data_IF_562104690742
#
_entry.id   IF_562104690742
#
_cell.length_a   1.000
_cell.length_b   1.000
_cell.length_c   1.000
_cell.angle_alpha   90.00
_cell.angle_beta   90.00
_cell.angle_gamma   90.00
#
_symmetry.space_group_name_H-M   'P 1'
#
loop_
_entity.id
_entity.type
_entity.pdbx_description
1 polymer ?
#
# COMPACT_ATOMS: atom_id res chain seq x y z
N UNK A 1 -25.56 36.92 -16.32
CA UNK A 1 -23.46 36.48 -16.01
C UNK A 1 -23.30 36.35 -14.66
N UNK A 2 -23.00 35.04 -14.27
CA UNK A 2 -22.83 35.21 -13.10
C UNK A 2 -21.99 33.51 -12.82
N UNK A 3 -21.15 33.85 -12.31
CA UNK A 3 -19.66 32.21 -12.43
C UNK A 3 -20.30 31.94 -11.10
N UNK A 4 -20.47 31.02 -10.82
CA UNK A 4 -20.18 29.83 -9.47
C UNK A 4 -18.81 29.30 -9.23
N UNK A 5 -18.62 29.34 -7.97
CA UNK A 5 -16.89 29.04 -7.84
C UNK A 5 -17.13 27.90 -7.66
N UNK A 6 -16.46 27.09 -8.44
CA UNK A 6 -15.45 25.97 -8.56
C UNK A 6 -14.84 25.44 -7.15
N UNK A 7 -15.52 24.54 -6.40
CA UNK A 7 -15.36 23.91 -5.15
C UNK A 7 -14.37 22.59 -5.63
N UNK A 8 -13.51 22.36 -5.61
CA UNK A 8 -12.49 21.41 -4.89
C UNK A 8 -13.14 20.32 -4.34
N UNK A 9 -14.00 19.45 -5.04
CA UNK A 9 -14.13 18.37 -3.92
C UNK A 9 -12.94 17.09 -4.16
N UNK A 10 -12.12 16.86 -3.02
CA UNK A 10 -11.37 15.78 -2.50
C UNK A 10 -12.05 14.66 -2.99
N UNK A 11 -11.56 13.33 -4.07
CA UNK A 11 -11.65 12.15 -3.85
C UNK A 11 -12.47 11.38 -3.33
N UNK A 12 -13.43 11.10 -3.59
CA UNK A 12 -14.67 10.54 -3.24
C UNK A 12 -14.67 8.68 -3.56
N UNK A 13 -14.00 8.12 -2.82
CA UNK A 13 -14.59 6.71 -2.81
C UNK A 13 -15.75 6.59 -3.44
N UNK A 14 -16.00 5.12 -3.82
CA UNK A 14 -17.69 4.88 -3.86
C UNK A 14 -18.23 5.10 -2.89
N UNK A 15 -19.21 5.24 -2.52
CA UNK A 15 -20.13 5.47 -1.37
C UNK A 15 -20.40 4.42 -0.63
N UNK A 16 -19.81 3.40 -0.63
CA UNK A 16 -19.63 2.54 0.28
C UNK A 16 -18.46 2.47 1.24
N UNK A 17 -17.16 3.07 1.12
CA UNK A 17 -16.52 3.43 1.93
C UNK A 17 -16.16 4.29 2.99
N UNK A 18 -17.24 5.27 2.46
CA UNK A 18 -17.37 6.43 3.19
C UNK A 18 -17.77 6.24 4.56
N UNK A 19 -17.78 4.86 5.66
CA UNK A 19 -18.15 4.77 7.33
C UNK A 19 -16.52 4.16 7.84
N UNK A 20 -15.80 4.43 7.29
CA UNK A 20 -14.53 4.51 7.90
C UNK A 20 -13.83 5.84 8.17
N UNK A 21 -14.06 6.48 9.87
CA UNK A 21 -14.09 7.78 10.14
C UNK A 21 -12.63 7.97 9.87
N UNK A 22 -12.46 9.40 10.21
CA UNK A 22 -10.44 9.55 10.07
C UNK A 22 -10.25 9.04 11.45
N UNK A 23 -8.80 7.75 11.13
CA UNK A 23 -8.84 7.94 12.49
C UNK A 23 -7.55 9.17 13.16
N UNK A 24 -8.69 9.19 14.44
CA UNK A 24 -8.30 10.40 14.91
C UNK A 24 -7.93 9.36 16.80
N UNK A 25 -6.87 10.24 17.07
CA UNK A 25 -6.01 10.74 18.29
C UNK A 25 -6.61 9.23 19.34
N UNK A 26 -5.66 8.66 19.80
CA UNK A 26 -5.64 7.51 20.78
C UNK A 26 -3.94 7.64 20.99
N UNK A 27 -3.08 8.29 21.78
CA UNK A 27 -2.05 8.32 21.80
C UNK A 27 -2.54 8.49 23.39
N UNK A 28 -2.31 6.30 24.01
CA UNK A 28 -2.15 5.93 25.35
C UNK A 28 -1.45 5.54 25.85
N UNK A 29 -0.11 5.65 26.11
CA UNK A 29 1.59 5.19 26.26
C UNK A 29 0.90 4.04 27.68
N UNK A 30 0.95 2.92 27.91
CA UNK A 30 1.13 2.28 28.96
C UNK A 30 2.20 1.45 28.74
N UNK A 31 3.78 1.95 29.04
CA UNK A 31 4.76 1.38 29.35
C UNK A 31 4.48 0.97 31.04
N UNK A 32 5.19 -1.20 31.06
CA UNK A 32 5.54 -1.17 32.07
C UNK A 32 6.31 -2.97 31.84
N UNK A 33 6.73 -3.43 32.78
CA UNK A 33 8.12 -4.12 31.87
C UNK A 33 8.07 -5.41 32.49
N UNK A 34 8.65 -5.96 31.65
CA UNK A 34 9.43 -7.58 32.18
C UNK A 34 10.80 -7.95 32.37
N UNK A 35 11.33 -7.87 33.74
CA UNK A 35 12.39 -8.13 34.56
C UNK A 35 12.10 -10.02 34.47
N UNK A 36 13.38 -10.11 33.99
CA UNK A 36 13.62 -11.81 34.37
C UNK A 36 14.76 -12.23 33.24
N UNK A 37 16.05 -12.42 33.78
CA UNK A 37 16.99 -12.89 34.67
C UNK A 37 16.76 -14.53 34.55
N UNK A 38 18.04 -15.13 34.55
CA UNK A 38 18.70 -16.61 34.39
C UNK A 38 19.02 -16.42 33.34
N UNK A 39 20.26 -17.22 32.43
CA UNK A 39 21.47 -17.87 33.15
C UNK A 39 21.49 -19.39 32.21
N UNK A 40 22.22 -19.49 31.55
CA UNK A 40 22.98 -20.95 31.70
C UNK A 40 23.78 -20.85 30.19
N UNK A 41 24.91 -20.81 30.37
CA UNK A 41 25.98 -20.46 29.15
C UNK A 41 26.22 -22.56 28.35
N UNK A 42 25.74 -22.24 27.36
CA UNK A 42 26.64 -23.29 26.47
C UNK A 42 27.35 -22.50 25.71
N UNK A 43 28.60 -22.82 25.42
CA UNK A 43 29.66 -22.93 24.63
C UNK A 43 29.33 -23.56 22.95
N UNK A 44 28.59 -22.84 22.08
CA UNK A 44 27.80 -23.38 20.79
C UNK A 44 29.69 -22.61 19.97
N UNK A 45 29.99 -23.42 19.17
CA UNK A 45 31.31 -22.94 18.43
C UNK A 45 30.81 -22.15 16.95
N UNK A 46 30.90 -20.64 17.27
CA UNK A 46 30.43 -19.32 16.72
C UNK A 46 31.13 -19.87 15.48
N UNK A 47 30.48 -20.09 14.11
CA UNK A 47 30.96 -20.33 12.51
C UNK A 47 29.79 -18.90 12.59
N UNK A 48 31.02 -17.90 12.49
CA UNK A 48 30.61 -16.62 12.44
C UNK A 48 29.98 -16.62 10.47
N UNK A 49 29.08 -16.95 10.10
CA UNK A 49 28.38 -15.81 9.07
C UNK A 49 28.42 -14.48 9.45
N UNK A 50 28.84 -13.78 9.03
CA UNK A 50 28.48 -12.33 9.06
C UNK A 50 27.83 -12.37 8.34
N UNK A 51 26.41 -11.44 9.17
CA UNK A 51 25.04 -11.34 8.57
C UNK A 51 25.50 -9.86 8.10
N UNK A 52 26.26 -10.04 6.34
CA UNK A 52 26.28 -8.41 5.96
C UNK A 52 25.01 -7.67 6.57
N UNK A 53 25.28 -6.84 7.05
CA UNK A 53 24.29 -5.26 7.20
C UNK A 53 23.83 -5.29 5.58
N UNK A 54 22.66 -5.83 5.64
CA UNK A 54 21.91 -4.84 4.30
C UNK A 54 21.88 -3.37 4.59
N UNK A 55 23.24 -3.08 3.92
CA UNK A 55 22.96 -1.41 3.47
C UNK A 55 22.07 -1.15 3.02
N UNK A 56 21.29 -0.41 4.00
CA UNK A 56 20.13 0.27 3.70
C UNK A 56 20.11 1.25 2.03
N UNK A 57 20.02 0.66 0.53
CA UNK A 57 20.60 1.15 -0.28
C UNK A 57 19.64 2.46 -0.01
N UNK A 58 20.62 3.79 -0.15
CA UNK A 58 19.66 5.25 0.02
C UNK A 58 18.30 5.00 -1.16
N UNK A 59 17.17 5.92 -0.85
CA UNK A 59 16.28 5.70 -1.59
C UNK A 59 16.44 6.23 -3.22
N UNK A 60 15.93 5.48 -4.15
CA UNK A 60 15.95 5.58 -5.48
C UNK A 60 15.38 7.03 -5.66
N UNK A 61 16.21 8.06 -6.48
CA UNK A 61 15.66 9.25 -6.83
C UNK A 61 15.18 9.65 -8.50
N UNK A 62 15.19 8.41 -8.81
CA UNK A 62 14.56 8.34 -10.46
C UNK A 62 12.94 8.51 -10.55
N UNK A 63 12.85 10.02 -10.86
CA UNK A 63 11.50 10.92 -11.08
C UNK A 63 10.17 9.93 -11.77
N UNK A 64 9.16 10.17 -11.27
CA UNK A 64 7.90 9.30 -11.69
C UNK A 64 8.13 9.39 -13.38
N UNK A 65 8.55 10.28 -14.04
CA UNK A 65 8.80 10.51 -15.21
C UNK A 65 9.39 9.95 -15.78
N UNK A 66 11.09 9.14 -15.34
CA UNK A 66 11.60 8.77 -15.93
C UNK A 66 10.68 7.29 -16.20
N UNK A 67 10.57 6.77 -14.39
CA UNK A 67 9.58 5.72 -14.28
C UNK A 67 8.68 4.89 -15.59
N UNK A 68 7.91 5.97 -15.94
CA UNK A 68 6.69 5.84 -16.81
C UNK A 68 7.33 5.05 -18.28
N UNK A 69 8.86 5.47 -18.44
CA UNK A 69 9.44 4.83 -19.80
C UNK A 69 10.26 3.67 -19.19
N UNK A 70 10.07 3.07 -18.05
CA UNK A 70 10.88 1.61 -17.83
C UNK A 70 10.22 0.58 -18.38
N UNK A 71 10.85 -0.66 -18.66
CA UNK A 71 10.03 -1.40 -18.63
C UNK A 71 10.09 -2.47 -17.81
N UNK A 72 8.42 -3.07 -17.31
CA UNK A 72 8.35 -4.01 -15.85
C UNK A 72 9.02 -4.34 -15.17
N UNK A 73 10.24 -5.31 -15.93
CA UNK A 73 11.21 -5.74 -15.29
C UNK A 73 12.31 -4.76 -14.45
N UNK A 74 12.74 -3.61 -15.64
CA UNK A 74 13.46 -2.71 -14.76
C UNK A 74 13.02 -2.11 -13.72
N UNK A 75 11.39 -1.75 -13.61
CA UNK A 75 10.48 -1.33 -12.64
C UNK A 75 10.49 -2.10 -11.25
N UNK A 76 10.46 -3.42 -11.34
CA UNK A 76 9.90 -4.14 -10.59
C UNK A 76 11.76 -4.89 -9.55
N UNK A 77 13.33 -4.54 -10.60
CA UNK A 77 14.22 -4.96 -9.63
C UNK A 77 14.96 -3.60 -8.52
N UNK A 78 14.46 -3.97 -7.30
CA UNK A 78 14.95 -2.97 -6.55
C UNK A 78 13.61 -1.97 -6.47
N UNK A 79 12.17 -2.59 -6.45
CA UNK A 79 11.66 -1.33 -6.26
C UNK A 79 11.02 -1.54 -4.77
N UNK A 80 11.83 -2.08 -3.68
CA UNK A 80 11.66 -1.34 -2.41
C UNK A 80 12.33 -0.45 -1.67
N UNK A 81 13.43 0.45 -2.86
CA UNK A 81 14.03 1.28 -2.57
C UNK A 81 13.11 2.75 -3.42
N UNK A 82 12.53 2.25 -4.18
CA UNK A 82 11.75 3.41 -5.33
C UNK A 82 10.45 4.33 -4.50
N UNK A 83 10.40 5.43 -4.89
CA UNK A 83 9.21 5.65 -4.69
C UNK A 83 8.13 5.42 -4.97
N UNK A 84 7.16 5.18 -4.03
CA UNK A 84 5.81 4.48 -4.15
C UNK A 84 5.10 4.73 -5.34
N UNK A 85 4.87 5.77 -6.06
CA UNK A 85 4.15 5.68 -7.34
C UNK A 85 5.23 4.56 -8.38
N UNK A 86 6.32 4.18 -8.22
CA UNK A 86 7.01 3.10 -9.17
C UNK A 86 5.95 1.38 -9.44
N UNK A 87 5.27 1.42 -7.93
CA UNK A 87 4.36 0.35 -8.37
C UNK A 87 3.01 0.78 -8.80
N UNK A 88 2.17 1.70 -8.73
CA UNK A 88 1.31 2.45 -9.24
C UNK A 88 1.23 2.15 -10.71
N UNK A 89 2.70 2.74 -11.14
CA UNK A 89 3.27 2.42 -13.11
C UNK A 89 3.39 1.67 -13.22
N UNK A 90 4.29 0.14 -12.48
CA UNK A 90 4.22 -1.39 -12.47
C UNK A 90 2.73 -1.93 -12.52
N UNK A 91 1.69 -1.65 -12.08
CA UNK A 91 0.47 -2.13 -11.61
C UNK A 91 -0.56 -1.29 -13.21
N UNK A 92 0.15 -0.62 -13.37
CA UNK A 92 -0.42 0.18 -14.86
C UNK A 92 -0.05 -0.26 -16.32
N UNK A 93 1.10 -0.94 -16.33
CA UNK A 93 1.47 -1.44 -17.64
C UNK A 93 1.21 -2.73 -17.40
N UNK A 94 1.67 -3.91 -16.23
CA UNK A 94 1.03 -4.76 -16.32
C UNK A 94 -0.66 -5.24 -16.81
N UNK A 95 -1.23 -4.18 -16.08
CA UNK A 95 -2.57 -4.32 -16.24
C UNK A 95 -3.23 -3.80 -17.96
N UNK A 96 -2.31 -3.30 -18.33
CA UNK A 96 -2.31 -3.21 -19.96
C UNK A 96 -1.63 -4.28 -20.83
N UNK A 97 -1.06 -4.84 -20.69
CA UNK A 97 -0.33 -5.79 -20.45
C UNK A 97 -1.03 -7.49 -20.52
N UNK A 98 -2.19 -7.63 -19.93
CA UNK A 98 -3.24 -8.35 -19.55
C UNK A 98 -2.73 -9.47 -18.28
N UNK A 99 -1.40 -8.83 -17.37
CA UNK A 99 -1.29 -9.35 -16.49
C UNK A 99 -1.88 -8.67 -15.11
N UNK A 100 -3.38 -9.04 -15.09
CA UNK A 100 -4.41 -7.89 -14.18
C UNK A 100 -3.89 -8.42 -12.93
N UNK A 101 -3.99 -9.78 -12.63
CA UNK A 101 -3.71 -9.94 -11.25
C UNK A 101 -2.64 -9.68 -10.31
N UNK A 102 -1.90 -9.78 -11.18
CA UNK A 102 0.05 -9.51 -10.87
C UNK A 102 -0.35 -7.73 -10.76
N UNK A 103 -0.83 -6.88 -11.55
CA UNK A 103 -1.29 -6.06 -11.73
C UNK A 103 -2.01 -5.09 -9.98
N UNK A 104 -2.86 -6.26 -9.77
CA UNK A 104 -3.76 -5.37 -8.57
C UNK A 104 -2.69 -6.07 -7.32
N UNK A 105 -2.18 -6.62 -7.59
CA UNK A 105 -0.83 -6.84 -6.36
C UNK A 105 -0.03 -5.84 -6.10
N UNK A 106 0.90 -5.16 -7.19
CA UNK A 106 1.53 -3.91 -7.51
C UNK A 106 0.73 -2.66 -6.80
N UNK A 107 -0.52 -2.90 -7.33
CA UNK A 107 -1.04 -1.37 -6.97
C UNK A 107 -1.34 -1.70 -5.92
N UNK A 108 -2.07 -2.97 -4.81
CA UNK A 108 -2.36 -2.92 -3.63
C UNK A 108 -1.09 -2.53 -2.81
N UNK A 109 -0.11 -2.77 -3.08
CA UNK A 109 1.83 -3.16 -2.27
C UNK A 109 1.84 -1.66 -2.84
N UNK A 110 1.48 -0.88 -3.48
CA UNK A 110 1.64 0.51 -3.69
C UNK A 110 0.73 1.70 -3.20
N UNK A 111 -0.32 1.07 -2.71
CA UNK A 111 -0.77 1.93 -1.80
C UNK A 111 -0.44 1.95 -0.89
N UNK A 112 -0.63 1.02 0.27
CA UNK A 112 0.68 0.87 1.25
C UNK A 112 1.24 1.67 1.67
N UNK A 113 2.67 1.50 0.51
CA UNK A 113 3.92 2.22 0.56
C UNK A 113 3.66 3.95 0.24
N UNK A 114 2.12 3.94 -0.49
CA UNK A 114 2.42 5.66 -0.79
C UNK A 114 1.40 6.27 0.68
N UNK A 115 0.43 5.55 1.29
CA UNK A 115 -0.14 5.96 2.52
C UNK A 115 1.28 6.23 3.45
N UNK A 116 1.89 5.02 3.64
CA UNK A 116 2.67 5.45 4.91
C UNK A 116 4.03 6.33 4.51
N UNK A 117 4.00 6.70 3.45
CA UNK A 117 4.89 7.83 3.16
C UNK A 117 3.91 9.27 3.53
N UNK A 118 2.84 9.09 3.05
CA UNK A 118 1.99 10.52 3.43
C UNK A 118 1.95 10.68 5.07
N UNK A 119 1.13 9.61 5.46
CA UNK A 119 1.30 9.33 7.19
C UNK A 119 2.54 9.77 7.75
N UNK A 120 3.90 9.21 7.04
CA UNK A 120 4.89 9.56 7.91
C UNK A 120 5.86 11.01 7.40
N UNK A 121 5.62 11.89 6.55
CA UNK A 121 6.07 12.94 6.36
C UNK A 121 4.34 14.04 5.89
N UNK A 122 3.78 14.38 6.92
CA UNK A 122 2.74 15.14 6.95
C UNK A 122 2.95 16.48 6.31
N UNK A 123 3.96 16.92 6.48
CA UNK A 123 4.55 18.05 5.71
C UNK A 123 4.69 18.16 4.51
N UNK A 124 4.41 17.38 3.93
CA UNK A 124 4.49 17.26 2.47
C UNK A 124 4.16 18.29 1.27
N UNK A 125 4.21 19.02 0.75
CA UNK A 125 3.75 20.43 -0.16
C UNK A 125 2.32 19.62 -0.52
N UNK A 126 0.60 19.92 -0.87
CA UNK A 126 -0.38 19.26 -1.09
C UNK A 126 -0.61 19.16 -2.74
N UNK A 127 0.78 20.12 -3.44
CA UNK A 127 0.54 19.68 -4.60
C UNK A 127 1.76 19.11 -5.49
N UNK A 128 2.29 18.25 -4.49
CA UNK A 128 3.44 17.29 -4.79
C UNK A 128 2.89 16.05 -4.50
N UNK A 129 3.46 15.30 -3.35
CA UNK A 129 2.76 13.79 -3.30
C UNK A 129 1.22 13.72 -3.22
N UNK A 130 0.76 14.29 -2.48
CA UNK A 130 -0.77 14.26 -2.11
C UNK A 130 -1.30 14.24 -3.14
N UNK A 131 -0.81 14.91 -4.04
CA UNK A 131 -1.73 15.43 -5.40
C UNK A 131 -1.41 14.16 -6.51
N UNK A 132 -0.28 13.79 -6.42
CA UNK A 132 0.55 12.82 -7.11
C UNK A 132 -0.26 11.03 -6.88
N UNK A 133 -0.31 10.67 -5.29
CA UNK A 133 -1.50 9.93 -4.88
C UNK A 133 -2.92 10.16 -5.16
N UNK A 134 -3.59 11.29 -5.32
CA UNK A 134 -5.00 11.65 -5.45
C UNK A 134 -5.11 10.85 -6.90
N UNK A 135 -3.90 11.44 -8.36
CA UNK A 135 -4.11 11.55 -9.47
C UNK A 135 -3.97 10.18 -9.67
N UNK A 136 -3.17 8.97 -8.97
CA UNK A 136 -2.99 7.74 -9.70
C UNK A 136 -3.83 6.79 -8.86
N UNK A 137 -4.61 6.85 -7.94
CA UNK A 137 -5.73 6.58 -7.44
C UNK A 137 -6.86 6.75 -8.55
N UNK A 138 -6.81 8.13 -9.47
CA UNK A 138 -8.09 7.59 -10.22
C UNK A 138 -7.77 7.58 -11.02
N UNK A 139 -6.85 7.32 -11.71
CA UNK A 139 -5.82 7.16 -13.19
C UNK A 139 -6.06 5.46 -13.46
N UNK A 140 -5.24 5.15 -11.84
CA UNK A 140 -4.53 3.53 -12.22
C UNK A 140 -5.18 2.93 -11.36
N UNK A 141 -5.87 3.64 -9.87
CA UNK A 141 -6.97 2.77 -9.11
C UNK A 141 -8.14 2.43 -9.60
N UNK A 142 -9.07 3.40 -10.62
CA UNK A 142 -10.23 3.09 -10.46
C UNK A 142 -10.68 2.08 -11.58
N UNK A 143 -9.95 1.60 -12.57
CA UNK A 143 -9.68 0.47 -13.55
C UNK A 143 -9.62 -0.61 -12.67
N UNK A 144 -8.42 -0.46 -12.12
CA UNK A 144 -8.03 -1.35 -11.69
C UNK A 144 -8.94 -2.66 -10.66
N UNK A 145 -9.14 -1.62 -9.74
CA UNK A 145 -10.33 -1.81 -8.68
C UNK A 145 -11.58 -2.43 -9.32
N UNK A 146 -12.12 -1.86 -10.43
CA UNK A 146 -13.52 -2.75 -11.08
C UNK A 146 -12.93 -3.64 -11.36
N UNK A 147 -11.97 -4.09 -11.90
CA UNK A 147 -11.61 -5.85 -12.12
C UNK A 147 -11.15 -6.53 -11.07
N UNK A 148 -10.29 -5.83 -9.70
CA UNK A 148 -9.88 -6.59 -8.58
C UNK A 148 -11.36 -7.08 -7.92
N UNK A 149 -11.96 -6.26 -7.97
CA UNK A 149 -13.37 -6.80 -7.17
C UNK A 149 -14.61 -7.46 -8.16
N UNK A 150 -14.14 -8.14 -9.08
CA UNK A 150 -14.49 -8.66 -10.17
C UNK A 150 -14.51 -10.38 -9.70
N UNK A 151 -13.49 -10.52 -8.69
CA UNK A 151 -13.14 -11.92 -7.86
C UNK A 151 -12.61 -11.84 -6.76
N UNK A 152 -13.68 -11.09 -5.59
CA UNK A 152 -13.93 -11.11 -4.30
C UNK A 152 -12.86 -11.37 -3.54
N UNK A 153 -12.91 -12.83 -4.00
CA UNK A 153 -12.24 -14.32 -3.40
C UNK A 153 -10.66 -13.89 -3.79
N UNK A 154 -10.18 -13.74 -4.33
CA UNK A 154 -8.73 -13.44 -5.41
C UNK A 154 -8.35 -12.21 -4.49
N UNK A 155 -9.50 -11.15 -4.86
CA UNK A 155 -8.93 -9.72 -4.05
C UNK A 155 -8.57 -9.82 -2.81
N UNK A 156 -9.42 -10.75 -1.66
CA UNK A 156 -8.77 -10.95 0.00
C UNK A 156 -7.36 -11.87 -0.37
N UNK A 157 -7.51 -13.05 -1.07
CA UNK A 157 -5.58 -13.13 -1.24
C UNK A 157 -4.82 -12.66 -1.46
N UNK A 158 -4.95 -11.61 -2.67
CA UNK A 158 -3.97 -10.96 -3.06
C UNK A 158 -4.06 -9.55 -1.99
N UNK A 159 -5.04 -9.34 -0.90
CA UNK A 159 -4.48 -8.53 -0.24
C UNK A 159 -3.65 -9.03 1.38
N UNK A 160 -4.06 -9.96 1.55
CA UNK A 160 -3.04 -10.92 2.56
C UNK A 160 -1.76 -11.26 1.83
N UNK A 161 -1.82 -11.39 0.53
CA UNK A 161 -0.19 -11.29 0.16
C UNK A 161 0.45 -10.26 0.31
N UNK A 162 -0.09 -9.11 0.13
CA UNK A 162 0.42 -7.53 0.17
C UNK A 162 1.01 -7.26 1.75
N UNK A 163 0.04 -7.61 2.40
CA UNK A 163 0.66 -7.92 3.65
C UNK A 163 1.62 -8.92 4.43
N UNK A 164 1.85 -9.88 3.81
CA UNK A 164 3.19 -10.62 3.94
C UNK A 164 4.25 -10.43 3.04
N UNK A 165 3.80 -10.02 1.81
CA UNK A 165 5.08 -9.63 1.09
C UNK A 165 5.84 -7.80 1.82
N UNK A 166 5.05 -7.31 2.36
CA UNK A 166 5.32 -5.80 2.78
C UNK A 166 6.06 -6.35 4.43
N UNK A 167 5.67 -7.19 4.74
CA UNK A 167 6.44 -7.65 6.43
C UNK A 167 7.90 -8.26 6.04
N UNK A 168 7.61 -8.96 5.23
CA UNK A 168 9.23 -9.88 4.56
C UNK A 168 10.05 -8.58 4.00
N UNK A 169 9.84 -7.73 2.97
CA UNK A 169 10.48 -6.92 2.51
C UNK A 169 11.05 -4.98 3.03
N UNK A 170 12.02 -5.08 3.00
CA UNK A 170 12.12 -3.64 3.55
C UNK A 170 11.72 -2.31 2.74
N UNK A 171 11.54 -1.47 3.63
CA UNK A 171 11.09 0.18 2.82
C UNK A 171 12.00 0.80 2.56
N UNK A 172 12.94 0.75 1.49
CA UNK A 172 14.25 2.00 1.09
C UNK A 172 13.78 3.20 1.11
N UNK A 173 12.67 3.36 0.88
CA UNK A 173 12.23 4.82 0.34
C UNK A 173 11.51 6.04 1.56
N UNK A 174 11.02 5.01 2.52
CA UNK A 174 10.80 5.59 3.86
C UNK A 174 11.01 3.89 5.38
N UNK A 175 11.91 4.82 5.97
CA UNK A 175 12.50 3.77 6.76
C UNK A 175 10.74 3.45 8.02
N UNK A 176 11.04 1.85 7.89
CA UNK A 176 9.67 0.79 8.49
C UNK A 176 9.83 1.35 9.75
N UNK A 177 11.32 1.26 10.30
CA UNK A 177 11.36 1.37 11.84
C UNK A 177 11.11 3.30 12.53
N UNK A 178 10.82 3.76 11.67
CA UNK A 178 11.06 5.40 12.24
C UNK A 178 9.02 5.93 11.69
N UNK A 179 8.84 5.13 10.63
CA UNK A 179 7.38 5.09 10.69
C UNK A 179 6.38 3.90 11.23
N UNK A 180 7.15 3.55 11.88
CA UNK A 180 6.37 1.85 12.63
C UNK A 180 5.30 2.15 12.95
N UNK A 181 4.52 3.32 13.69
CA UNK A 181 3.11 3.71 13.87
C UNK A 181 2.01 3.88 12.74
N UNK A 182 2.82 4.76 11.88
CA UNK A 182 1.96 4.64 10.72
C UNK A 182 1.72 3.51 9.72
N UNK A 183 2.83 3.03 9.84
CA UNK A 183 2.66 1.55 8.81
C UNK A 183 2.00 0.40 9.97
N UNK A 184 2.15 0.34 10.89
CA UNK A 184 1.02 -0.46 11.68
C UNK A 184 -0.41 0.14 11.49
N UNK A 185 -0.61 1.08 11.19
CA UNK A 185 -2.18 1.52 11.44
C UNK A 185 -2.66 1.63 9.68
N UNK A 186 -1.92 1.72 8.79
CA UNK A 186 -1.93 1.64 7.31
C UNK A 186 -1.92 -0.30 6.93
N UNK A 187 -1.07 -0.91 7.64
CA UNK A 187 -1.39 -2.27 7.38
C UNK A 187 -2.72 -2.75 8.14
N UNK A 188 -3.19 -2.25 9.50
CA UNK A 188 -4.54 -2.77 9.95
C UNK A 188 -5.86 -2.35 9.10
N UNK A 189 -5.21 -1.46 8.29
CA UNK A 189 -6.40 -0.68 7.73
C UNK A 189 -6.67 -1.45 6.17
N UNK A 190 -5.54 -2.08 5.93
CA UNK A 190 -5.87 -2.66 4.62
C UNK A 190 -6.25 -3.94 4.74
N UNK A 191 -6.16 -4.97 6.27
CA UNK A 191 -6.60 -5.81 6.41
C UNK A 191 -8.03 -6.23 6.57
N UNK A 192 -8.13 -4.91 7.96
CA UNK A 192 -9.81 -4.55 7.44
C UNK A 192 -10.51 -4.48 6.76
N UNK A 193 -10.17 -4.27 5.48
CA UNK A 193 -10.33 -3.92 4.07
C UNK A 193 -10.48 -5.47 3.50
N UNK A 194 -9.60 -6.57 3.61
CA UNK A 194 -9.99 -7.72 3.55
C UNK A 194 -10.71 -8.56 4.27
N UNK A 195 -10.65 -8.44 5.23
CA UNK A 195 -11.61 -8.51 6.19
C UNK A 195 -13.09 -8.67 5.61
N UNK A 196 -13.37 -7.06 5.17
CA UNK A 196 -14.64 -6.63 5.26
C UNK A 196 -15.33 -7.39 3.53
N UNK A 197 -14.04 -7.37 2.46
CA UNK A 197 -14.49 -7.86 1.20
C UNK A 197 -14.84 -9.72 1.39
N UNK A 198 -14.37 -10.46 2.24
CA UNK A 198 -14.40 -11.65 2.40
C UNK A 198 -15.82 -11.83 3.57
N UNK A 199 -15.98 -11.26 4.29
CA UNK A 199 -17.43 -11.53 4.95
C UNK A 199 -18.84 -10.41 4.12
N UNK A 200 -18.10 -9.81 3.13
CA UNK A 200 -19.46 -9.31 2.25
C UNK A 200 -19.05 -9.84 0.89
N UNK A 201 -18.46 -11.20 0.61
CA UNK A 201 -18.65 -11.16 -0.41
C UNK A 201 -19.61 -11.24 -1.39
N UNK A 202 -20.65 -11.81 -0.84
CA UNK A 202 -21.78 -12.21 -1.76
C UNK A 202 -22.58 -11.02 -1.92
N UNK A 203 -22.64 -10.20 -0.97
CA UNK A 203 -23.49 -8.44 -1.15
C UNK A 203 -22.55 -8.17 -1.95
N UNK A 204 -21.17 -7.75 -2.14
CA UNK A 204 -20.12 -7.24 -2.98
C UNK A 204 -20.85 -7.81 -4.35
N UNK A 205 -20.79 -9.41 -4.77
CA UNK A 205 -21.15 -9.73 -5.92
C UNK A 205 -22.75 -9.37 -6.47
N UNK A 206 -23.34 -9.76 -5.55
CA UNK A 206 -25.10 -8.88 -5.59
C UNK A 206 -24.76 -7.40 -6.11
N UNK A 207 -24.24 -6.47 -5.56
CA UNK A 207 -24.19 -4.98 -5.40
C UNK A 207 -23.39 -4.82 -7.03
N UNK A 208 -22.76 -5.81 -7.38
CA UNK A 208 -21.82 -5.35 -8.90
C UNK A 208 -22.98 -5.86 -9.74
N UNK A 209 -23.54 -7.42 -9.86
CA UNK A 209 -24.96 -7.36 -10.97
C UNK A 209 -25.97 -6.76 -11.00
N UNK A 210 -26.31 -5.95 -9.98
CA UNK A 210 -26.87 -4.70 -10.01
C UNK A 210 -26.50 -3.41 -10.63
N UNK A 211 -25.37 -3.59 -10.92
CA UNK A 211 -24.86 -2.01 -11.26
C UNK A 211 -24.01 -2.42 -12.58
N UNK A 212 -24.57 -3.87 -13.49
CA UNK A 212 -23.68 -4.12 -14.61
C UNK A 212 -22.62 -4.47 -14.25
N UNK A 213 -22.04 -4.62 -13.57
CA UNK A 213 -20.39 -5.21 -13.18
C UNK A 213 -20.64 -6.71 -13.51
N UNK A 214 -18.84 -7.31 -13.89
CA UNK A 214 -19.22 -8.40 -14.16
C UNK A 214 -18.73 -9.07 -12.95
N UNK A 215 -18.79 -10.05 -12.49
CA UNK A 215 -18.19 -11.25 -11.29
C UNK A 215 -17.36 -12.30 -12.50
N UNK A 216 -16.17 -12.67 -11.87
CA UNK A 216 -15.21 -13.56 -12.63
C UNK A 216 -14.90 -14.33 -12.52
#
# INVERSE_FOLDING_TARGET
>A
MTMMPYIIRRGRWPKYCSHISPIGNHLRLRRSPIKNLYRTLFAVPLLGLMAMPAYAQSPDTTSPEVMKDMAPDALREGIENRHPSAYYILAAKLFNEGERDDAVFWFYTGQLRYRTLLGCKPDLAPDQDPALFASLNETVGRPLNGYAFGDVDELGTTIEDVLEWDAEHPNGYVSKAECEQILTAERAGLGELREMITEKADEIRKQREENGLENR
#
